data_IF_999444250009
#
_entry.id   IF_999444250009
#
_cell.length_a   1.000
_cell.length_b   1.000
_cell.length_c   1.000
_cell.angle_alpha   90.00
_cell.angle_beta   90.00
_cell.angle_gamma   90.00
#
_symmetry.space_group_name_H-M   'P 1'
#
loop_
_entity.id
_entity.type
_entity.pdbx_description
1 polymer ?
#
# COMPACT_ATOMS: atom_id res chain seq x y z
N UNK A 1 -24.27 9.89 16.26
CA UNK A 1 -23.77 10.82 16.82
C UNK A 1 -23.51 11.79 16.14
N UNK A 2 -24.40 12.93 15.26
CA UNK A 2 -24.47 12.96 13.90
C UNK A 2 -23.75 14.61 14.42
N UNK A 3 -23.69 14.93 15.75
CA UNK A 3 -23.69 16.24 15.58
C UNK A 3 -22.12 16.74 16.44
N UNK A 4 -21.44 15.56 16.27
CA UNK A 4 -20.24 15.65 17.04
C UNK A 4 -19.22 15.70 15.67
N UNK A 5 -18.12 16.64 15.68
CA UNK A 5 -16.99 15.96 14.53
C UNK A 5 -15.84 15.52 15.32
N UNK A 6 -14.75 14.64 15.11
CA UNK A 6 -13.98 14.17 15.75
C UNK A 6 -12.91 14.81 15.45
N UNK A 7 -12.16 15.57 16.26
CA UNK A 7 -10.60 15.78 15.87
C UNK A 7 -9.83 15.89 16.63
N UNK A 8 -8.55 15.73 15.59
CA UNK A 8 -7.20 14.45 16.16
C UNK A 8 -5.88 15.70 17.00
N UNK A 9 -6.18 15.57 18.50
CA UNK A 9 -4.78 16.20 19.27
C UNK A 9 -4.00 16.05 18.36
N UNK A 10 -2.72 16.72 18.59
CA UNK A 10 -1.77 16.88 18.21
C UNK A 10 -1.05 15.92 18.98
N UNK A 11 -0.56 14.40 18.97
CA UNK A 11 0.41 13.28 19.98
C UNK A 11 1.30 13.80 20.29
N UNK A 12 1.38 13.65 21.39
CA UNK A 12 3.25 14.11 22.08
C UNK A 12 3.93 13.40 20.96
N UNK A 13 4.52 13.89 19.97
CA UNK A 13 5.84 13.27 19.30
C UNK A 13 7.25 12.97 20.07
N UNK A 14 6.69 11.72 20.99
CA UNK A 14 8.45 11.01 21.68
C UNK A 14 9.26 11.12 20.21
N UNK A 15 10.52 11.90 20.58
CA UNK A 15 11.72 11.50 19.70
C UNK A 15 11.87 9.93 19.32
N UNK A 16 12.35 10.01 17.67
CA UNK A 16 12.60 8.55 17.11
C UNK A 16 13.87 7.99 17.18
N UNK A 17 14.08 6.99 17.82
CA UNK A 17 15.73 6.68 17.79
C UNK A 17 16.19 6.52 16.36
N UNK A 18 17.27 6.51 16.45
CA UNK A 18 18.07 6.19 15.04
C UNK A 18 17.83 4.41 14.37
N UNK A 19 17.51 3.95 15.32
CA UNK A 19 17.27 2.23 14.93
C UNK A 19 16.04 2.01 15.13
N UNK A 20 15.10 3.09 15.50
CA UNK A 20 13.47 2.96 15.67
C UNK A 20 13.10 3.27 14.09
N UNK A 21 12.12 1.99 13.55
CA UNK A 21 11.30 1.86 12.74
C UNK A 21 9.74 1.77 12.40
N UNK A 22 9.10 3.14 12.93
CA UNK A 22 7.42 3.27 12.29
C UNK A 22 7.09 2.81 11.51
N UNK A 23 6.36 1.64 11.18
CA UNK A 23 5.60 1.25 10.47
C UNK A 23 4.30 1.46 9.98
N UNK A 24 3.62 2.33 9.12
CA UNK A 24 2.12 2.89 8.84
C UNK A 24 1.30 1.86 7.83
N UNK A 25 0.20 2.62 7.67
CA UNK A 25 -0.30 1.66 7.18
C UNK A 25 -0.76 2.05 5.52
N UNK A 26 0.18 3.11 5.55
CA UNK A 26 0.20 3.60 4.63
C UNK A 26 1.74 3.57 3.72
N UNK A 27 2.45 3.68 4.60
CA UNK A 27 3.92 3.72 4.24
C UNK A 27 4.34 2.14 3.23
N UNK A 28 5.41 2.72 2.42
CA UNK A 28 5.75 0.98 1.41
C UNK A 28 6.39 0.55 2.13
N UNK A 29 6.41 -1.46 1.93
CA UNK A 29 6.45 -2.47 2.77
C UNK A 29 8.08 -2.03 1.84
N UNK A 30 8.63 -2.03 0.89
CA UNK A 30 10.29 -1.77 -0.04
C UNK A 30 11.06 -0.76 0.86
N UNK A 31 10.21 0.47 0.73
CA UNK A 31 10.84 1.45 1.89
C UNK A 31 11.54 0.94 3.28
N UNK A 32 10.70 0.11 4.26
CA UNK A 32 11.17 -0.57 5.40
C UNK A 32 12.33 -1.00 5.55
N UNK A 33 12.37 -2.09 4.26
CA UNK A 33 12.96 -2.76 4.34
C UNK A 33 14.27 -2.37 3.85
N UNK A 34 14.76 -1.54 2.41
CA UNK A 34 15.50 -1.00 2.67
C UNK A 34 16.16 -0.24 2.78
N UNK A 35 15.30 0.24 4.28
CA UNK A 35 16.26 1.09 5.03
C UNK A 35 16.34 0.48 6.03
N UNK A 36 15.76 -0.20 6.86
CA UNK A 36 16.27 -1.50 7.46
C UNK A 36 17.44 -2.51 7.55
N UNK A 37 17.56 -2.54 6.19
CA UNK A 37 18.47 -3.54 5.53
C UNK A 37 19.90 -2.30 6.14
N UNK A 38 19.65 -1.11 5.40
CA UNK A 38 21.01 -0.51 5.37
C UNK A 38 21.37 0.26 6.84
N UNK A 39 20.31 0.32 7.75
CA UNK A 39 21.03 0.12 9.11
C UNK A 39 21.87 -1.32 9.71
N UNK A 40 21.48 -2.01 9.59
CA UNK A 40 22.23 -3.47 10.03
C UNK A 40 23.19 -3.78 9.02
N UNK A 41 23.17 -3.44 7.50
CA UNK A 41 24.46 -3.63 6.84
C UNK A 41 25.50 -2.62 6.40
N UNK A 42 24.58 -1.66 5.99
CA UNK A 42 25.68 -0.34 5.95
C UNK A 42 26.21 0.47 6.70
N UNK A 43 25.15 0.36 7.62
CA UNK A 43 26.01 1.33 9.38
C UNK A 43 26.01 1.00 10.17
N UNK A 44 26.42 -0.61 10.32
CA UNK A 44 26.52 -1.48 10.86
C UNK A 44 25.65 -1.69 12.52
N UNK A 45 24.40 -1.33 12.56
CA UNK A 45 24.07 -1.19 13.44
C UNK A 45 23.48 -2.99 14.05
N UNK A 46 23.60 -3.24 15.47
CA UNK A 46 23.64 -4.52 15.83
C UNK A 46 22.05 -4.66 15.70
N UNK A 47 21.27 -3.89 16.11
CA UNK A 47 19.77 -4.35 15.86
C UNK A 47 19.00 -3.06 15.90
N UNK A 48 17.75 -3.64 15.49
CA UNK A 48 16.80 -2.65 14.72
C UNK A 48 15.32 -2.43 15.36
N UNK A 49 14.57 -1.93 15.78
CA UNK A 49 13.01 -2.05 16.63
C UNK A 49 12.12 -1.55 15.48
N UNK A 50 10.90 -2.63 14.95
CA UNK A 50 10.30 -2.38 14.64
C UNK A 50 8.76 -2.13 15.14
N UNK A 51 8.22 -1.11 15.32
CA UNK A 51 6.91 -0.86 15.99
C UNK A 51 5.66 -0.09 14.77
N UNK A 52 4.37 -0.90 15.49
CA UNK A 52 3.10 -0.24 14.62
C UNK A 52 2.36 -0.46 15.67
N UNK A 53 1.29 0.09 15.50
CA UNK A 53 -0.19 0.04 15.86
C UNK A 53 -1.69 -0.45 15.16
N UNK A 54 -2.51 -1.34 15.77
CA UNK A 54 -3.42 -1.30 14.79
C UNK A 54 -3.33 -2.04 13.48
N UNK A 55 -3.85 -1.67 12.49
CA UNK A 55 -4.07 -2.16 11.28
C UNK A 55 -2.94 -2.01 10.50
N UNK A 56 -1.64 -1.36 10.53
CA UNK A 56 -0.22 -2.10 11.05
C UNK A 56 0.39 -3.11 10.96
N UNK A 57 -0.26 -3.77 11.84
CA UNK A 57 0.30 -4.85 13.11
C UNK A 57 0.95 -6.31 11.75
N UNK A 58 -0.37 -6.61 11.02
CA UNK A 58 0.13 -7.10 9.37
C UNK A 58 1.12 -7.17 9.03
N UNK A 59 1.22 -6.32 8.40
CA UNK A 59 2.46 -5.34 7.89
C UNK A 59 3.47 -5.42 8.22
N UNK A 60 3.83 -4.97 9.46
CA UNK A 60 5.00 -4.85 10.39
C UNK A 60 5.81 -6.69 10.57
N UNK A 61 4.65 -7.67 10.36
CA UNK A 61 5.25 -9.23 10.45
C UNK A 61 5.56 -9.44 9.54
N UNK A 62 4.90 -9.22 8.53
CA UNK A 62 5.24 -9.20 6.52
C UNK A 62 6.80 -8.64 6.33
N UNK A 63 7.01 -7.59 7.16
CA UNK A 63 8.23 -6.02 7.25
C UNK A 63 9.23 -7.16 7.59
N UNK A 64 9.17 -7.53 9.09
CA UNK A 64 9.90 -8.45 9.83
C UNK A 64 10.31 -10.34 9.05
N UNK A 65 9.37 -10.92 8.69
CA UNK A 65 9.98 -12.00 7.70
C UNK A 65 10.97 -12.10 6.62
N UNK A 66 10.32 -10.79 6.02
CA UNK A 66 11.46 -10.38 4.73
C UNK A 66 12.87 -9.47 4.99
N UNK A 67 12.34 -8.93 6.56
CA UNK A 67 14.19 -8.66 6.33
C UNK A 67 15.06 -9.92 7.04
N UNK A 68 14.51 -11.04 7.76
CA UNK A 68 15.19 -12.56 7.94
C UNK A 68 15.54 -12.82 7.11
N UNK A 69 14.43 -13.10 6.12
CA UNK A 69 15.41 -13.60 4.83
C UNK A 69 16.00 -13.12 3.65
N UNK A 70 16.66 -11.87 4.38
CA UNK A 70 17.59 -11.45 3.69
C UNK A 70 19.02 -11.05 4.82
N UNK A 71 19.05 -11.62 5.79
CA UNK A 71 19.94 -11.40 6.65
C UNK A 71 19.91 -12.20 7.71
N UNK A 72 20.98 -13.18 7.28
CA UNK A 72 21.60 -14.38 8.58
C UNK A 72 21.44 -13.98 9.63
N UNK A 73 21.24 -15.16 10.71
CA UNK A 73 21.83 -14.60 12.18
C UNK A 73 21.25 -13.75 12.84
N UNK A 74 19.96 -13.11 12.45
CA UNK A 74 19.29 -11.96 13.44
C UNK A 74 18.17 -12.94 14.07
N UNK A 75 18.61 -12.47 15.96
CA UNK A 75 17.47 -13.24 16.13
C UNK A 75 16.27 -12.12 16.83
N UNK A 76 15.44 -12.55 17.02
CA UNK A 76 14.02 -11.54 16.68
C UNK A 76 13.60 -11.66 18.42
N UNK A 77 12.87 -10.92 19.35
CA UNK A 77 12.50 -10.34 20.25
C UNK A 77 10.79 -9.76 20.02
N UNK A 78 9.70 -10.29 20.37
CA UNK A 78 8.55 -9.56 20.03
C UNK A 78 7.77 -9.39 21.18
N UNK A 79 7.22 -8.36 21.11
CA UNK A 79 6.43 -7.87 22.70
C UNK A 79 5.73 -7.10 21.33
N UNK A 80 4.15 -7.58 22.77
CA UNK A 80 2.70 -6.79 22.24
C UNK A 80 1.81 -6.42 23.74
N UNK A 81 1.56 -5.12 23.22
CA UNK A 81 0.77 -4.46 24.54
C UNK A 81 -0.52 -3.66 23.62
N UNK A 82 -0.77 -2.63 24.60
CA UNK A 82 -1.97 -2.09 24.03
C UNK A 82 -1.58 -0.20 24.67
N UNK A 83 -1.83 0.76 23.47
CA UNK A 83 -1.62 2.23 23.63
C UNK A 83 -2.90 3.10 23.70
N UNK A 84 -2.81 3.87 24.63
CA UNK A 84 -4.28 4.33 24.70
C UNK A 84 -4.45 6.12 24.08
N UNK A 85 -5.52 5.69 23.18
CA UNK A 85 -5.36 6.89 22.39
C UNK A 85 -6.56 8.17 22.36
N UNK A 86 -6.53 8.85 23.35
CA UNK A 86 -7.95 10.17 23.36
C UNK A 86 -7.95 10.47 22.08
N UNK A 87 -9.89 10.60 21.54
CA UNK A 87 -9.46 11.22 20.36
C UNK A 87 -10.82 12.68 20.62
N UNK A 88 -10.98 13.53 20.47
CA UNK A 88 -11.75 14.51 20.98
C UNK A 88 -12.42 14.66 20.19
N UNK A 89 -13.96 15.12 20.03
CA UNK A 89 -15.14 15.40 19.80
C UNK A 89 -15.84 17.07 19.84
N UNK A 90 -15.39 17.46 19.13
CA UNK A 90 -16.46 18.82 18.82
C UNK A 90 -17.95 19.26 18.57
N UNK A 91 -18.33 19.77 19.39
CA UNK A 91 -20.12 20.00 19.11
C UNK A 91 -20.09 20.34 17.63
N UNK A 92 -21.24 20.47 16.87
CA UNK A 92 -21.76 21.05 15.41
C UNK A 92 -22.76 21.57 15.54
N UNK A 93 -23.38 21.87 17.30
CA UNK A 93 -24.39 22.68 17.94
C UNK A 93 -23.89 23.65 18.68
N UNK A 94 -24.15 25.13 19.01
CA UNK A 94 -24.40 25.51 19.74
C UNK A 94 -24.94 25.31 21.21
N UNK A 95 -24.39 25.28 22.41
CA UNK A 95 -24.78 24.79 23.58
C UNK A 95 -24.13 23.64 23.94
N UNK A 96 -23.40 22.58 22.99
CA UNK A 96 -22.95 21.24 23.86
C UNK A 96 -21.44 21.64 24.05
N UNK A 97 -21.12 20.30 25.07
CA UNK A 97 -19.53 20.70 25.54
C UNK A 97 -19.02 19.68 24.67
N UNK A 98 -17.78 19.59 24.17
CA UNK A 98 -16.68 18.65 23.71
C UNK A 98 -16.24 17.42 24.61
N UNK A 99 -16.57 16.68 23.70
CA UNK A 99 -16.28 15.42 24.82
C UNK A 99 -14.71 14.44 24.20
N UNK A 100 -14.53 13.94 25.11
CA UNK A 100 -13.41 12.90 24.72
C UNK A 100 -13.63 11.88 25.11
N UNK A 101 -13.17 10.60 24.18
CA UNK A 101 -13.27 9.40 23.48
C UNK A 101 -11.88 8.48 24.03
N UNK A 102 -11.60 7.88 24.91
CA UNK A 102 -10.49 7.18 24.77
C UNK A 102 -10.42 5.44 24.11
N UNK A 103 -9.89 5.33 23.39
CA UNK A 103 -9.67 3.65 22.62
C UNK A 103 -8.44 3.51 22.89
N UNK A 104 -8.11 1.96 23.64
CA UNK A 104 -7.51 0.97 23.30
C UNK A 104 -7.09 0.77 21.94
N UNK A 105 -5.62 0.90 21.73
CA UNK A 105 -5.23 -0.02 20.67
C UNK A 105 -3.99 -0.33 20.48
N UNK A 106 -3.82 -1.95 20.06
CA UNK A 106 -2.92 -3.12 20.21
C UNK A 106 -1.98 -2.10 19.71
N UNK A 107 -0.66 -2.51 19.89
CA UNK A 107 0.39 -1.96 19.39
C UNK A 107 1.40 -3.51 19.85
N UNK A 108 2.53 -3.48 18.73
CA UNK A 108 3.67 -4.50 18.48
C UNK A 108 4.46 -3.75 18.64
N UNK A 109 5.92 -4.43 19.12
CA UNK A 109 7.48 -3.84 19.06
C UNK A 109 8.16 -5.14 18.47
N UNK A 110 9.04 -5.53 17.39
CA UNK A 110 9.56 -6.48 17.27
C UNK A 110 10.68 -5.92 17.07
N UNK A 111 11.79 -6.14 18.01
CA UNK A 111 13.60 -6.27 18.01
C UNK A 111 14.24 -7.22 17.30
N UNK A 112 15.04 -6.68 15.86
CA UNK A 112 15.68 -7.89 15.32
C UNK A 112 17.17 -7.33 15.76
N UNK A 113 17.94 -8.44 16.29
CA UNK A 113 19.45 -7.86 16.65
C UNK A 113 20.47 -9.34 16.13
N UNK A 114 21.18 -8.63 15.58
CA UNK A 114 22.53 -10.23 15.53
C UNK A 114 22.82 -10.20 16.59
N UNK A 115 23.44 -9.78 17.98
CA UNK A 115 23.56 -10.04 18.84
C UNK A 115 22.12 -11.07 19.75
N UNK A 116 22.82 -12.11 20.41
CA UNK A 116 21.87 -13.06 20.86
C UNK A 116 21.43 -12.31 21.97
N UNK A 117 19.78 -12.40 22.12
CA UNK A 117 18.73 -11.42 22.78
C UNK A 117 18.30 -12.54 23.67
N UNK A 118 17.90 -12.01 25.05
CA UNK A 118 17.25 -12.96 25.96
C UNK A 118 16.30 -14.30 25.61
N UNK A 119 16.95 -15.52 25.65
CA UNK A 119 16.12 -16.60 24.82
C UNK A 119 15.15 -17.25 26.18
N UNK A 120 15.30 -17.06 27.35
CA UNK A 120 14.02 -16.49 28.56
C UNK A 120 12.50 -15.70 27.92
N UNK A 121 12.77 -14.74 26.88
CA UNK A 121 11.71 -13.89 27.05
C UNK A 121 10.91 -15.15 25.85
N UNK A 122 8.85 -14.96 26.85
CA UNK A 122 8.27 -15.35 25.55
C UNK A 122 8.05 -14.83 24.07
N UNK A 123 8.59 -14.01 23.62
CA UNK A 123 8.16 -13.19 22.94
C UNK A 123 10.15 -13.64 21.73
N UNK A 124 11.15 -14.39 22.22
CA UNK A 124 11.92 -14.71 21.58
C UNK A 124 11.82 -15.86 20.42
N UNK A 125 12.80 -15.62 19.58
CA UNK A 125 12.84 -16.14 18.30
C UNK A 125 14.14 -16.70 17.68
N UNK A 126 14.57 -18.05 17.40
CA UNK A 126 15.93 -18.14 17.15
C UNK A 126 16.18 -17.55 15.52
N UNK A 127 17.45 -17.40 15.30
CA UNK A 127 17.83 -16.92 13.85
C UNK A 127 16.90 -18.05 12.81
N UNK A 128 16.78 -17.62 11.90
CA UNK A 128 16.14 -18.54 10.45
C UNK A 128 17.53 -19.49 10.14
N UNK A 129 17.18 -20.44 9.63
CA UNK A 129 18.25 -21.52 8.87
C UNK A 129 19.14 -20.40 7.82
N UNK A 130 20.05 -20.52 7.40
CA UNK A 130 20.85 -20.02 6.28
C UNK A 130 20.22 -20.28 4.95
N UNK A 131 19.46 -21.39 4.63
CA UNK A 131 19.51 -21.94 3.65
C UNK A 131 17.94 -21.17 3.40
N UNK A 132 17.25 -20.42 3.93
CA UNK A 132 16.02 -19.74 3.62
C UNK A 132 16.41 -18.59 3.37
N UNK A 133 17.42 -18.23 3.55
CA UNK A 133 17.83 -16.18 3.69
C UNK A 133 17.86 -16.05 2.07
N UNK A 134 17.51 -15.81 1.51
CA UNK A 134 17.27 -15.25 -0.14
C UNK A 134 18.00 -13.82 -0.45
N UNK A 135 19.26 -13.89 -1.28
CA UNK A 135 19.52 -12.58 -1.36
C UNK A 135 18.67 -11.32 -2.56
N UNK A 136 19.17 -10.53 -2.58
CA UNK A 136 17.90 -9.05 -3.11
C UNK A 136 17.31 -9.43 -3.89
N UNK A 137 17.63 -10.47 -5.02
CA UNK A 137 17.29 -10.58 -6.38
C UNK A 137 16.32 -10.81 -6.45
N UNK A 138 15.83 -12.37 -6.07
CA UNK A 138 14.77 -12.91 -6.20
C UNK A 138 13.29 -12.65 -5.52
N UNK A 139 13.16 -11.97 -5.04
CA UNK A 139 12.27 -11.52 -4.43
C UNK A 139 11.01 -10.09 -5.30
N UNK A 140 10.54 -10.70 -6.66
CA UNK A 140 9.98 -10.13 -7.21
C UNK A 140 8.74 -9.86 -6.32
N UNK A 141 8.31 -8.89 -6.44
CA UNK A 141 7.30 -8.56 -5.27
C UNK A 141 5.38 -8.27 -5.52
N UNK A 142 5.26 -9.31 -5.99
CA UNK A 142 3.91 -9.14 -6.22
C UNK A 142 2.97 -8.46 -5.44
N UNK A 143 2.98 -8.44 -4.38
CA UNK A 143 2.04 -7.63 -3.26
C UNK A 143 1.67 -6.37 -3.40
N UNK A 144 2.45 -5.89 -3.79
CA UNK A 144 2.34 -4.22 -3.63
C UNK A 144 2.06 -3.37 -5.12
N UNK A 145 1.53 -3.82 -6.17
CA UNK A 145 0.83 -2.93 -6.91
C UNK A 145 -1.38 -2.65 -6.80
N UNK A 146 -1.03 -1.62 -6.69
CA UNK A 146 -2.37 -0.87 -6.42
C UNK A 146 -2.62 -0.55 -7.49
N UNK A 147 -3.32 -0.95 -8.98
CA UNK A 147 -3.65 -0.55 -9.91
C UNK A 147 -3.60 -1.80 -11.50
N UNK A 148 -3.47 -2.64 -11.23
CA UNK A 148 -3.68 -3.51 -12.59
C UNK A 148 -4.61 -4.30 -13.35
N UNK A 149 -5.74 -3.31 -13.20
CA UNK A 149 -7.21 -3.93 -13.71
C UNK A 149 -6.73 -3.35 -15.22
N UNK A 150 -6.34 -4.36 -16.10
CA UNK A 150 -6.35 -4.43 -17.53
C UNK A 150 -5.51 -3.80 -18.66
N UNK A 151 -4.93 -3.84 -18.98
CA UNK A 151 -4.64 -3.44 -20.64
C UNK A 151 -3.41 -4.91 -20.92
N UNK A 152 -3.76 -5.34 -22.38
CA UNK A 152 -3.15 -6.83 -22.22
C UNK A 152 -1.61 -6.11 -23.17
N UNK A 153 -0.58 -6.52 -23.20
CA UNK A 153 0.50 -6.03 -24.10
C UNK A 153 0.65 -7.32 -24.47
N UNK A 154 -0.37 -7.62 -25.64
CA UNK A 154 -0.48 -8.01 -27.27
C UNK A 154 0.98 -7.75 -27.79
N UNK A 155 2.13 -8.49 -27.48
CA UNK A 155 3.39 -8.24 -28.10
C UNK A 155 3.00 -9.21 -29.44
N UNK A 156 3.34 -8.46 -30.74
CA UNK A 156 2.96 -9.05 -32.23
C UNK A 156 3.74 -10.11 -32.39
N UNK A 157 2.77 -11.15 -33.37
CA UNK A 157 3.56 -12.11 -34.22
C UNK A 157 3.03 -11.63 -35.49
N UNK A 158 3.93 -11.13 -36.83
CA UNK A 158 3.44 -10.69 -37.87
C UNK A 158 3.00 -12.40 -38.72
N UNK A 159 2.36 -12.05 -39.43
CA UNK A 159 2.10 -13.09 -40.71
C UNK A 159 1.43 -12.18 -42.12
N UNK A 160 2.38 -11.70 -43.08
CA UNK A 160 1.22 -10.73 -43.95
C UNK A 160 1.21 -11.99 -45.17
N UNK A 161 0.33 -11.80 -46.11
CA UNK A 161 -0.64 -11.88 -46.99
C UNK A 161 -0.82 -10.79 -47.65
N UNK A 162 -0.21 -10.22 -48.95
CA UNK A 162 -0.63 -9.19 -49.38
C UNK A 162 -1.62 -9.63 -51.06
N UNK A 163 -1.36 -8.65 -51.61
CA UNK A 163 -2.45 -8.65 -53.05
C UNK A 163 -3.72 -7.60 -52.90
N UNK A 164 -4.17 -6.95 -53.61
CA UNK A 164 -3.81 -6.43 -54.59
C UNK A 164 -4.57 -5.41 -55.47
N UNK A 165 -3.99 -4.80 -56.88
CA UNK A 165 -4.86 -3.69 -57.24
C UNK A 165 -6.30 -3.75 -57.97
N UNK A 166 -6.68 -3.16 -58.23
CA UNK A 166 -8.21 -3.15 -58.99
C UNK A 166 -8.87 -2.02 -59.56
N UNK A 167 -9.14 -1.33 -60.84
CA UNK A 167 -9.87 -0.36 -60.97
C UNK A 167 -11.10 -0.64 -61.16
N UNK A 168 -12.26 -0.04 -61.12
CA UNK A 168 -13.40 -0.46 -62.21
C UNK A 168 -14.25 0.44 -61.89
N UNK A 169 -14.86 1.19 -63.06
CA UNK A 169 -15.85 1.92 -63.70
C UNK A 169 -17.17 1.23 -63.82
N UNK A 170 -18.40 1.69 -63.43
CA UNK A 170 -20.24 1.94 -64.15
C UNK A 170 -20.47 2.58 -63.05
N UNK A 171 -20.84 3.99 -64.02
CA UNK A 171 -21.78 4.28 -64.94
C UNK A 171 -23.46 3.57 -64.72
N UNK A 172 -24.04 5.22 -64.67
CA UNK A 172 -25.54 4.69 -64.19
C UNK A 172 -26.45 5.73 -64.04
N UNK A 173 -26.64 6.75 -64.87
CA UNK A 173 -28.14 7.32 -65.10
C UNK A 173 -29.50 7.70 -63.94
N UNK A 174 -29.81 8.76 -63.56
CA UNK A 174 -29.87 10.42 -63.84
C UNK A 174 -31.46 11.01 -64.28
N UNK A 175 -31.61 12.05 -64.28
CA UNK A 175 -32.87 12.92 -64.73
C UNK A 175 -33.47 13.20 -63.51
N UNK A 176 -33.48 14.77 -63.13
CA UNK A 176 -34.67 15.39 -62.58
C UNK A 176 -36.12 14.83 -63.54
N UNK A 177 -37.00 15.62 -62.52
CA UNK A 177 -37.86 16.60 -63.01
C UNK A 177 -38.48 17.26 -61.81
N UNK A 178 -39.29 18.76 -61.77
CA UNK A 178 -39.81 19.47 -60.80
C UNK A 178 -41.24 19.78 -61.11
N UNK A 179 -42.14 20.56 -60.50
CA UNK A 179 -43.15 20.97 -60.35
C UNK A 179 -43.83 20.29 -59.14
N UNK A 180 -45.14 20.31 -58.92
CA UNK A 180 -45.86 22.28 -58.49
C UNK A 180 -45.91 22.11 -56.78
N UNK A 181 -46.61 23.02 -56.43
CA UNK A 181 -47.59 23.51 -55.33
C UNK A 181 -48.13 24.74 -55.63
N UNK A 182 -48.85 25.04 -54.48
CA UNK A 182 -48.97 24.88 -52.72
C UNK A 182 -50.47 24.51 -52.74
N UNK A 183 -51.57 24.90 -51.62
CA UNK A 183 -51.34 25.83 -50.60
C UNK A 183 -52.29 25.27 -49.32
N UNK A 184 -51.94 25.63 -48.00
CA UNK A 184 -52.57 25.76 -46.86
C UNK A 184 -53.45 24.84 -46.35
N UNK A 185 -54.19 24.81 -45.27
CA UNK A 185 -53.85 26.02 -43.84
C UNK A 185 -54.40 25.48 -42.94
N UNK A 186 -53.91 26.04 -41.83
CA UNK A 186 -54.62 26.73 -40.18
C UNK A 186 -54.44 25.46 -39.28
N UNK A 187 -54.45 26.02 -38.19
CA UNK A 187 -53.95 25.37 -36.47
C UNK A 187 -55.55 24.77 -35.92
N UNK A 188 -55.08 23.69 -34.59
CA UNK A 188 -55.87 23.60 -33.64
C UNK A 188 -54.86 23.51 -32.31
#
# INVERSE_FOLDING_TARGET
MDRYQRVEKPRTETPINENEIRITTQGRMRNYITYATTLLQEKGSNEIILKAMGRAINKTVMISELIKRRIVGLHQNTSIGSTDITDMWEPLEDGLLPLETTRHVSMITITLSKKELDTSSTGYQPPIPVDQVKPLNELEYEGDSPGMRGRGRGRGRGRGRGRGRGRGRGRGRGRNFRTEGPPQAIAA
#
